data_IF_754289319559
#
_entry.id   IF_754289319559
#
_cell.length_a   1.000
_cell.length_b   1.000
_cell.length_c   1.000
_cell.angle_alpha   90.00
_cell.angle_beta   90.00
_cell.angle_gamma   90.00
#
_symmetry.space_group_name_H-M   'P 1'
#
loop_
_entity.id
_entity.type
_entity.pdbx_description
1 polymer ?
#
# COMPACT_ATOMS: atom_id res chain seq x y z
N UNK A 1 18.45 0.79 4.44
CA UNK A 1 18.71 1.22 2.77
C UNK A 1 18.08 0.45 2.00
N UNK A 2 16.91 0.81 1.26
CA UNK A 2 16.64 -0.03 0.01
C UNK A 2 16.68 -0.88 -0.52
N UNK A 3 16.53 -2.23 -0.65
CA UNK A 3 17.23 -3.21 -1.49
C UNK A 3 16.46 -3.15 -2.77
N UNK A 4 17.03 -3.61 -3.62
CA UNK A 4 16.60 -3.69 -5.29
C UNK A 4 15.10 -4.21 -5.54
N UNK A 5 14.77 -5.43 -4.66
CA UNK A 5 13.51 -5.98 -4.58
C UNK A 5 12.75 -5.03 -3.78
N UNK A 6 13.01 -4.36 -2.83
CA UNK A 6 11.71 -3.35 -2.02
C UNK A 6 11.65 -2.34 -3.13
N UNK A 7 13.18 -1.83 -3.88
CA UNK A 7 12.79 -0.47 -4.95
C UNK A 7 11.15 -0.84 -5.82
N UNK A 8 12.34 -2.39 -5.96
CA UNK A 8 11.13 -2.91 -7.65
C UNK A 8 9.37 -3.29 -7.31
N UNK A 9 9.29 -3.23 -6.16
CA UNK A 9 7.89 -3.53 -5.60
C UNK A 9 7.24 -1.84 -5.09
N UNK A 10 7.91 -1.20 -4.67
CA UNK A 10 7.19 0.35 -4.80
C UNK A 10 7.14 0.70 -6.39
N UNK A 11 8.06 0.59 -7.13
CA UNK A 11 7.65 0.91 -8.28
C UNK A 11 6.83 0.15 -9.13
N UNK A 12 6.62 -1.05 -8.87
CA UNK A 12 4.98 -1.20 -9.35
C UNK A 12 3.92 -1.37 -8.70
N UNK A 13 4.41 -0.73 -7.49
CA UNK A 13 2.86 -0.68 -6.66
C UNK A 13 2.46 0.86 -7.06
N UNK A 14 3.50 1.66 -7.23
CA UNK A 14 3.05 3.16 -7.75
C UNK A 14 3.00 3.35 -8.79
N UNK A 15 3.27 2.29 -9.82
CA UNK A 15 2.58 1.68 -11.23
C UNK A 15 1.35 1.90 -11.25
N UNK A 16 0.44 1.08 -10.31
CA UNK A 16 -0.98 0.63 -10.18
C UNK A 16 -1.66 1.51 -10.01
N UNK A 17 -1.21 2.41 -8.96
CA UNK A 17 -1.84 3.67 -8.42
C UNK A 17 -2.21 4.78 -9.45
N UNK A 18 -0.77 5.33 -9.92
CA UNK A 18 -0.66 6.21 -11.59
C UNK A 18 -1.81 5.81 -12.05
N UNK A 19 -2.19 4.43 -12.61
CA UNK A 19 -3.45 4.68 -13.61
C UNK A 19 -5.11 5.38 -13.32
N UNK A 20 -4.97 5.73 -11.81
CA UNK A 20 -6.41 6.17 -11.75
C UNK A 20 -6.09 7.74 -10.70
N UNK A 21 -4.61 7.74 -10.32
CA UNK A 21 -4.35 8.89 -9.22
C UNK A 21 -3.19 9.42 -9.91
N UNK A 22 -3.21 10.86 -10.72
CA UNK A 22 -2.46 11.26 -11.48
C UNK A 22 -1.90 12.64 -10.79
N UNK A 23 -0.47 13.04 -10.53
CA UNK A 23 0.01 12.48 -9.37
C UNK A 23 0.26 13.11 -8.09
N UNK A 24 0.11 11.95 -7.33
CA UNK A 24 0.29 13.14 -5.27
C UNK A 24 0.72 11.31 -4.86
N UNK A 25 1.69 10.44 -5.87
CA UNK A 25 2.75 9.59 -4.88
C UNK A 25 3.71 10.37 -4.46
N UNK A 26 3.53 10.82 -3.00
CA UNK A 26 4.72 11.31 -2.34
C UNK A 26 5.17 10.65 -0.94
N UNK A 27 6.20 10.62 -0.68
CA UNK A 27 7.15 9.81 0.50
C UNK A 27 7.48 11.01 1.66
N UNK A 28 6.26 11.72 1.94
CA UNK A 28 6.11 12.78 3.05
C UNK A 28 6.68 12.31 4.29
N UNK A 29 7.31 12.07 5.27
CA UNK A 29 7.54 12.39 6.75
C UNK A 29 5.88 12.47 6.98
N UNK A 30 5.64 11.79 7.75
CA UNK A 30 4.28 11.96 8.54
C UNK A 30 4.45 11.77 10.45
N UNK A 31 3.96 12.37 11.09
CA UNK A 31 4.24 12.25 12.08
C UNK A 31 4.06 11.02 13.19
N UNK A 32 4.55 10.31 14.06
CA UNK A 32 4.28 9.15 14.50
C UNK A 32 3.21 9.35 15.63
N UNK A 33 2.28 8.10 15.45
CA UNK A 33 0.95 8.63 16.30
C UNK A 33 1.68 8.26 17.41
N UNK A 34 2.68 7.38 17.77
CA UNK A 34 2.78 7.33 19.21
C UNK A 34 3.24 8.09 19.95
N UNK A 35 3.35 10.03 19.64
CA UNK A 35 3.38 11.32 20.28
C UNK A 35 4.51 10.92 20.90
N UNK A 36 5.71 10.20 20.12
CA UNK A 36 7.07 10.16 20.67
C UNK A 36 7.56 11.57 19.84
N UNK A 37 7.40 11.92 19.33
CA UNK A 37 7.98 13.38 17.81
C UNK A 37 8.90 12.93 16.99
N UNK A 38 8.52 11.23 16.39
CA UNK A 38 9.49 10.79 15.88
C UNK A 38 8.55 11.03 14.11
N UNK A 39 9.59 11.12 13.16
CA UNK A 39 8.61 10.83 11.76
C UNK A 39 8.62 9.38 11.50
N UNK A 40 7.57 8.79 11.21
CA UNK A 40 7.51 8.07 9.86
C UNK A 40 7.05 8.05 8.46
N UNK A 41 7.86 7.40 7.88
CA UNK A 41 7.66 7.56 6.36
C UNK A 41 6.92 6.46 6.03
N UNK A 42 6.02 6.28 5.14
CA UNK A 42 5.56 4.68 4.00
C UNK A 42 6.56 4.81 3.13
N UNK A 43 6.63 3.37 2.97
CA UNK A 43 7.49 3.34 1.43
C UNK A 43 6.81 4.02 0.39
N UNK A 44 5.72 3.97 0.60
CA UNK A 44 4.31 4.50 -0.86
C UNK A 44 3.07 4.91 0.00
N UNK A 45 2.96 5.59 -0.57
CA UNK A 45 1.87 6.62 0.16
C UNK A 45 0.95 7.28 -1.18
N UNK A 46 -0.55 6.85 -1.32
CA UNK A 46 -1.27 7.67 -2.34
C UNK A 46 -2.27 9.13 -1.57
N UNK A 47 -2.49 10.34 -2.25
CA UNK A 47 -3.01 11.58 -1.82
C UNK A 47 -3.78 11.55 -2.43
N UNK A 48 -5.33 12.10 -1.91
CA UNK A 48 -6.29 12.77 -2.85
C UNK A 48 -5.47 13.84 -3.53
N UNK A 49 -5.70 14.26 -4.70
CA UNK A 49 -5.81 15.67 -5.82
C UNK A 49 -6.83 16.91 -4.66
N UNK A 50 -6.03 18.17 -4.20
CA UNK A 50 -6.60 19.30 -3.55
C UNK A 50 -7.58 19.84 -4.52
N UNK A 51 -7.92 19.71 -5.45
CA UNK A 51 -9.02 19.80 -6.29
C UNK A 51 -10.47 19.07 -5.89
N UNK A 52 -10.38 17.97 -5.35
CA UNK A 52 -11.01 16.95 -4.30
C UNK A 52 -11.69 17.12 -3.33
N UNK A 53 -10.13 17.39 -2.31
CA UNK A 53 -10.26 17.21 -0.80
C UNK A 53 -8.86 18.45 -0.69
N UNK A 54 -9.87 19.46 -0.71
CA UNK A 54 -8.68 20.95 -0.22
C UNK A 54 -8.35 20.87 0.55
N UNK A 55 -7.57 21.68 1.00
CA UNK A 55 -6.96 22.14 2.07
C UNK A 55 -7.89 22.73 3.10
N UNK A 56 -7.31 21.88 4.32
CA UNK A 56 -8.66 22.26 5.97
C UNK A 56 -8.38 23.84 5.99
N UNK A 57 -9.86 24.26 6.65
CA UNK A 57 -10.04 25.75 6.69
C UNK A 57 -9.47 26.31 7.85
N UNK A 58 -8.94 25.09 8.49
CA UNK A 58 -8.21 25.20 10.08
C UNK A 58 -6.87 24.76 10.06
N UNK A 59 -5.80 25.37 9.54
CA UNK A 59 -4.01 24.20 9.09
C UNK A 59 -3.85 23.62 10.19
N UNK A 60 -3.34 22.69 10.05
CA UNK A 60 -2.33 21.85 10.64
C UNK A 60 -2.49 22.03 12.35
N UNK A 61 -3.12 20.77 12.76
CA UNK A 61 -3.91 19.51 12.83
C UNK A 61 -5.03 19.42 11.77
N UNK A 62 -5.62 20.45 11.46
CA UNK A 62 -7.02 20.46 11.21
C UNK A 62 -7.92 20.69 12.24
N UNK A 63 -9.26 20.40 11.95
CA UNK A 63 -9.76 19.31 10.89
C UNK A 63 -10.12 20.14 9.66
N UNK A 64 -10.04 19.06 8.27
CA UNK A 64 -9.63 18.05 8.26
C UNK A 64 -8.32 17.87 8.10
N UNK A 65 -7.87 16.70 9.10
CA UNK A 65 -6.71 16.26 8.67
C UNK A 65 -5.50 16.67 7.93
N UNK A 66 -4.43 17.75 7.93
CA UNK A 66 -3.53 18.26 7.37
C UNK A 66 -2.07 18.27 7.49
N UNK A 67 -1.20 18.07 6.87
CA UNK A 67 0.20 18.40 7.25
C UNK A 67 0.12 19.83 7.57
N UNK A 68 1.02 19.84 8.29
CA UNK A 68 1.98 21.77 8.30
C UNK A 68 1.78 22.74 7.40
N UNK A 69 1.43 22.63 6.17
CA UNK A 69 1.73 23.57 4.92
C UNK A 69 0.23 23.39 4.50
N UNK A 70 -0.61 22.64 5.19
CA UNK A 70 -2.44 22.48 4.77
C UNK A 70 -2.46 21.19 3.73
N UNK A 71 -1.69 20.24 3.15
CA UNK A 71 -1.70 19.37 2.58
C UNK A 71 -2.56 18.09 2.90
N UNK A 72 -3.60 17.23 2.24
CA UNK A 72 -4.17 16.63 3.05
C UNK A 72 -3.60 15.28 3.21
N UNK A 73 -4.09 14.40 3.85
CA UNK A 73 -2.56 13.53 4.33
C UNK A 73 -3.23 12.23 3.38
N UNK A 74 -2.32 11.21 3.05
CA UNK A 74 -2.66 10.24 2.36
C UNK A 74 -3.65 9.55 2.71
N UNK A 75 -4.28 8.66 2.15
CA UNK A 75 -5.52 7.45 2.16
C UNK A 75 -5.23 6.10 2.06
N UNK A 76 -4.18 6.20 0.76
CA UNK A 76 -3.65 4.75 1.22
C UNK A 76 -2.00 4.80 1.31
N UNK A 77 -1.80 3.90 2.27
CA UNK A 77 -0.50 3.72 2.26
C UNK A 77 -0.25 2.29 2.19
N UNK A 78 1.09 2.05 1.48
CA UNK A 78 1.90 0.40 1.54
C UNK A 78 3.41 0.76 2.09
N UNK A 79 3.74 -0.38 2.77
CA UNK A 79 4.71 -0.68 3.79
C UNK A 79 5.31 -2.42 2.84
N UNK A 80 6.68 -2.40 2.51
CA UNK A 80 7.52 -3.65 2.17
C UNK A 80 8.47 -3.82 2.68
N UNK A 81 8.44 -4.99 3.41
CA UNK A 81 8.91 -5.58 3.90
C UNK A 81 10.53 -6.75 3.52
N UNK A 82 11.42 -6.28 3.52
CA UNK A 82 12.23 -7.36 2.99
C UNK A 82 13.45 -7.60 3.78
N UNK A 83 14.16 -7.09 4.66
CA UNK A 83 14.87 -8.16 6.25
C UNK A 83 14.19 -7.53 7.25
N UNK A 84 13.05 -7.17 7.44
CA UNK A 84 12.11 -6.13 8.61
C UNK A 84 11.27 -7.49 8.61
N UNK A 85 11.34 -7.56 9.93
CA UNK A 85 10.10 -8.64 10.25
C UNK A 85 8.99 -8.39 10.58
N UNK A 86 8.06 -9.81 9.98
CA UNK A 86 6.87 -9.56 9.82
C UNK A 86 5.82 -9.34 11.17
N UNK A 87 6.74 -8.89 12.35
CA UNK A 87 6.30 -8.49 13.12
C UNK A 87 6.17 -6.54 13.24
N UNK A 88 7.48 -6.54 12.84
CA UNK A 88 7.89 -5.18 12.67
C UNK A 88 7.24 -4.38 11.73
N UNK A 89 6.93 -4.71 10.50
CA UNK A 89 5.54 -4.53 9.36
C UNK A 89 4.16 -4.59 9.98
N UNK A 90 4.03 -5.04 10.43
CA UNK A 90 2.28 -5.36 11.70
C UNK A 90 2.35 -4.18 12.01
N UNK A 91 3.50 -4.05 13.00
CA UNK A 91 3.44 -2.65 14.09
C UNK A 91 3.52 -0.70 13.00
N UNK A 92 4.05 -1.32 12.34
CA UNK A 92 4.15 0.12 11.06
C UNK A 92 2.99 0.12 10.48
N UNK A 93 1.99 -1.44 10.24
CA UNK A 93 0.57 -1.41 9.37
C UNK A 93 -0.09 -0.77 10.43
N UNK A 94 -0.30 -1.15 11.66
CA UNK A 94 -0.97 -0.66 13.07
C UNK A 94 -0.92 0.43 13.22
N UNK A 95 0.12 1.17 13.16
CA UNK A 95 0.31 2.42 13.55
C UNK A 95 -0.14 3.60 12.17
N UNK A 96 -0.24 3.40 11.09
CA UNK A 96 -1.07 3.62 10.10
C UNK A 96 -2.63 3.68 10.18
N UNK A 97 -2.50 2.29 10.60
CA UNK A 97 -4.38 1.96 11.12
C UNK A 97 -4.91 3.00 11.86
N UNK A 98 -4.09 3.39 12.66
CA UNK A 98 -4.87 4.41 14.08
C UNK A 98 -4.84 6.07 13.24
N UNK A 99 -4.82 6.29 12.04
CA UNK A 99 -4.65 7.56 11.74
C UNK A 99 -6.46 7.68 10.84
N UNK A 100 -7.19 8.21 11.28
CA UNK A 100 -8.63 8.54 10.96
C UNK A 100 -8.77 8.27 9.37
N UNK A 101 -8.24 9.33 8.68
CA UNK A 101 -7.70 9.39 7.29
C UNK A 101 -7.13 8.35 6.24
N UNK A 102 -6.40 7.42 6.77
CA UNK A 102 -5.46 6.51 6.53
C UNK A 102 -7.02 5.22 6.26
N UNK A 103 -7.68 4.99 4.85
CA UNK A 103 -8.41 4.24 4.22
C UNK A 103 -8.05 2.72 4.12
N UNK A 104 -6.71 2.39 3.35
CA UNK A 104 -5.96 1.34 2.79
C UNK A 104 -4.63 1.14 2.95
N UNK A 105 -4.35 0.06 4.13
CA UNK A 105 -3.07 -0.22 3.81
C UNK A 105 -2.69 -1.81 3.42
N UNK A 106 -1.55 -0.90 2.57
CA UNK A 106 -1.15 -2.29 1.82
C UNK A 106 0.75 -3.12 2.67
N UNK A 107 0.61 -4.05 3.44
CA UNK A 107 1.57 -4.46 3.50
C UNK A 107 2.27 -6.05 2.99
N UNK A 108 3.58 -5.87 2.44
CA UNK A 108 4.03 -6.61 1.39
C UNK A 108 5.16 -7.13 2.55
N UNK A 109 5.21 -8.56 2.73
CA UNK A 109 7.18 -9.33 3.47
C UNK A 109 7.13 -10.14 2.38
N UNK A 110 8.81 -9.77 1.74
CA UNK A 110 9.76 -10.66 1.39
C UNK A 110 9.97 -11.39 2.49
N UNK A 111 10.19 -12.41 2.15
CA UNK A 111 10.76 -13.73 2.86
C UNK A 111 12.43 -13.83 2.55
N UNK A 112 12.98 -14.39 3.09
CA UNK A 112 14.66 -14.83 3.06
C UNK A 112 14.44 -15.66 1.77
N UNK A 113 15.28 -15.48 0.93
CA UNK A 113 16.25 -16.33 -0.18
C UNK A 113 16.14 -17.91 0.38
N UNK A 114 15.21 -18.55 -0.85
CA UNK A 114 15.44 -20.39 -0.65
C UNK A 114 16.86 -20.54 -1.58
N UNK A 115 17.58 -21.33 -1.00
CA UNK A 115 18.79 -21.81 -2.18
C UNK A 115 18.35 -22.95 -3.35
N UNK A 116 16.96 -23.15 -3.33
CA UNK A 116 16.22 -24.05 -4.34
C UNK A 116 15.94 -22.96 -5.12
N UNK A 117 16.04 -23.37 -6.14
CA UNK A 117 15.61 -22.75 -7.91
C UNK A 117 14.75 -23.60 -8.90
N UNK A 118 13.62 -23.66 -8.30
CA UNK A 118 11.98 -24.28 -9.21
C UNK A 118 11.38 -23.62 -9.91
N UNK A 119 11.79 -22.07 -10.30
CA UNK A 119 11.21 -21.60 -11.36
C UNK A 119 11.52 -21.41 -12.30
N UNK A 120 11.17 -21.32 -13.45
CA UNK A 120 11.32 -21.48 -15.24
C UNK A 120 12.51 -20.71 -15.50
N UNK A 121 12.36 -19.27 -14.69
CA UNK A 121 13.62 -17.99 -14.91
C UNK A 121 14.95 -18.39 -14.03
N UNK A 122 15.28 -19.63 -13.27
CA UNK A 122 16.47 -19.68 -13.07
C UNK A 122 16.64 -18.52 -11.69
N UNK A 123 15.76 -17.74 -11.47
CA UNK A 123 15.41 -16.75 -9.68
C UNK A 123 15.88 -17.73 -8.69
N UNK A 124 16.16 -17.74 -7.30
CA UNK A 124 16.40 -18.39 -6.58
C UNK A 124 14.73 -18.13 -5.78
N UNK A 125 14.13 -19.55 -5.20
CA UNK A 125 12.97 -19.19 -4.90
C UNK A 125 12.60 -18.59 -3.63
N UNK A 126 11.19 -17.72 -3.82
CA UNK A 126 10.89 -16.70 -2.56
C UNK A 126 9.40 -16.80 -1.97
N UNK A 127 9.53 -16.67 -0.79
CA UNK A 127 8.01 -17.02 -0.18
C UNK A 127 7.88 -15.50 0.29
N UNK A 128 6.23 -14.69 -0.34
CA UNK A 128 5.86 -13.79 0.11
C UNK A 128 4.48 -13.50 0.50
N UNK A 129 4.40 -12.70 1.18
CA UNK A 129 2.38 -11.94 2.08
C UNK A 129 2.36 -10.80 1.65
N UNK A 130 1.05 -10.82 1.19
CA UNK A 130 0.27 -9.34 1.10
C UNK A 130 -0.34 -9.29 2.56
N UNK A 131 -0.47 -8.15 3.05
CA UNK A 131 -1.59 -8.68 3.65
C UNK A 131 -2.54 -6.95 3.67
N UNK A 132 -3.64 -6.97 3.14
CA UNK A 132 -4.77 -5.91 3.12
C UNK A 132 -5.80 -5.14 4.34
N UNK A 133 -5.52 -4.23 5.13
CA UNK A 133 -6.38 -3.90 5.61
C UNK A 133 -7.31 -2.36 4.91
N UNK A 134 -8.39 -2.55 5.01
CA UNK A 134 -9.45 -1.57 4.83
C UNK A 134 -10.38 -1.10 5.81
N UNK A 135 -10.66 0.43 6.17
CA UNK A 135 -11.47 0.45 7.67
C UNK A 135 -12.87 0.01 7.12
N UNK A 136 -13.69 -0.60 8.06
CA UNK A 136 -15.04 -1.44 8.01
C UNK A 136 -15.16 -2.46 6.65
N UNK A 137 -13.70 -3.00 6.74
CA UNK A 137 -13.62 -4.50 5.88
C UNK A 137 -12.88 -5.54 6.70
N UNK A 138 -12.94 -6.83 6.62
CA UNK A 138 -12.48 -7.75 6.91
C UNK A 138 -10.50 -7.86 6.28
N UNK A 139 -9.47 -8.22 7.40
CA UNK A 139 -8.51 -8.31 6.96
C UNK A 139 -8.15 -9.28 5.95
N UNK A 140 -7.77 -9.03 4.81
CA UNK A 140 -7.54 -10.08 3.67
C UNK A 140 -5.90 -10.50 3.26
N UNK A 141 -5.53 -11.79 3.28
CA UNK A 141 -4.05 -11.88 3.24
C UNK A 141 -3.97 -13.14 1.82
N UNK A 142 -2.70 -12.95 1.54
CA UNK A 142 -2.35 -13.59 -0.08
C UNK A 142 -1.01 -14.29 0.47
N UNK A 143 -0.61 -15.44 0.32
CA UNK A 143 0.80 -15.90 0.36
C UNK A 143 0.75 -16.26 -1.39
N UNK A 144 2.07 -15.86 -1.37
CA UNK A 144 2.18 -16.01 -2.92
C UNK A 144 4.21 -16.09 -3.13
N UNK A 145 4.40 -16.31 -4.05
CA UNK A 145 6.22 -16.71 -4.35
C UNK A 145 5.44 -17.91 -4.86
N UNK A 146 7.38 -18.52 -5.58
CA UNK A 146 7.67 -19.53 -5.58
C UNK A 146 7.12 -20.40 -4.63
N UNK A 147 7.57 -20.42 -3.64
CA UNK A 147 7.55 -21.56 -2.50
C UNK A 147 6.80 -20.60 -1.48
N UNK A 148 6.00 -21.79 -0.47
CA UNK A 148 5.68 -21.47 1.06
C UNK A 148 6.50 -20.72 2.00
N UNK A 149 6.19 -20.24 2.85
CA UNK A 149 7.31 -20.34 4.03
C UNK A 149 7.96 -21.31 4.62
N UNK A 150 7.70 -22.30 4.34
CA UNK A 150 8.71 -23.62 4.64
C UNK A 150 8.99 -24.09 3.72
N UNK A 151 9.29 -23.86 2.25
CA UNK A 151 10.10 -23.73 1.07
C UNK A 151 9.47 -24.88 0.44
N UNK A 152 8.21 -25.22 1.05
CA UNK A 152 7.74 -26.29 0.42
C UNK A 152 6.64 -25.79 -1.13
N UNK A 153 7.13 -25.96 -2.92
CA UNK A 153 6.43 -25.91 -3.97
C UNK A 153 4.93 -24.81 -3.13
N UNK A 154 4.67 -23.89 -3.81
CA UNK A 154 3.22 -23.29 -3.64
C UNK A 154 2.36 -24.01 -4.78
N UNK A 155 2.91 -24.88 -5.73
CA UNK A 155 1.68 -25.76 -5.97
C UNK A 155 0.94 -25.27 -7.52
N UNK A 156 0.17 -25.81 -7.77
CA UNK A 156 -1.04 -25.44 -9.00
C UNK A 156 -1.80 -24.14 -8.55
N UNK A 157 -2.34 -24.45 -7.41
CA UNK A 157 -2.82 -23.13 -6.81
C UNK A 157 -2.72 -22.14 -6.24
N UNK A 158 -1.20 -22.27 -6.57
CA UNK A 158 -0.24 -20.55 -6.37
C UNK A 158 -0.49 -19.56 -7.19
N UNK A 159 0.20 -18.43 -6.58
CA UNK A 159 0.24 -17.63 -7.71
C UNK A 159 1.37 -17.69 -9.16
N UNK A 160 0.87 -18.46 -10.03
CA UNK A 160 1.55 -18.91 -11.32
C UNK A 160 1.44 -18.71 -12.45
N UNK A 161 0.43 -17.39 -12.56
CA UNK A 161 -0.19 -16.87 -13.86
C UNK A 161 -0.39 -15.19 -13.33
N UNK A 162 -0.31 -14.66 -14.37
CA UNK A 162 -0.93 -12.98 -14.49
C UNK A 162 -3.07 -12.98 -14.73
N UNK A 163 -3.34 -12.02 -13.71
CA UNK A 163 -4.84 -12.01 -13.87
C UNK A 163 -5.67 -13.12 -12.86
N UNK A 164 -4.95 -13.86 -12.30
CA UNK A 164 -5.76 -14.97 -11.77
C UNK A 164 -6.77 -13.97 -10.34
N UNK A 165 -7.84 -14.41 -10.46
CA UNK A 165 -8.88 -13.23 -9.63
C UNK A 165 -8.64 -13.33 -8.04
N UNK A 166 -7.49 -14.69 -7.55
CA UNK A 166 -7.45 -15.23 -6.37
C UNK A 166 -6.13 -14.75 -5.97
N UNK A 167 -5.27 -13.87 -6.74
CA UNK A 167 -3.85 -13.04 -6.59
C UNK A 167 -4.28 -11.43 -6.74
N UNK A 168 -5.89 -10.99 -7.24
CA UNK A 168 -5.92 -9.73 -7.69
C UNK A 168 -6.30 -8.58 -6.44
N UNK A 169 -5.27 -8.14 -5.84
CA UNK A 169 -5.59 -6.73 -4.89
C UNK A 169 -6.12 -6.02 -5.74
N UNK A 170 -7.88 -5.79 -5.19
CA UNK A 170 -8.80 -4.88 -5.56
C UNK A 170 -8.93 -3.64 -4.35
N UNK A 171 -8.22 -2.77 -4.76
CA UNK A 171 -8.81 -1.31 -3.88
C UNK A 171 -9.61 -0.31 -4.81
N UNK A 172 -10.74 0.10 -4.19
CA UNK A 172 -11.35 1.08 -5.21
C UNK A 172 -11.02 2.59 -5.04
N UNK A 173 -10.74 3.47 -5.98
CA UNK A 173 -10.25 4.67 -5.88
C UNK A 173 -10.83 5.42 -5.18
N UNK A 174 -12.24 5.45 -4.66
CA UNK A 174 -13.31 6.12 -3.71
C UNK A 174 -12.16 6.48 -2.54
N UNK A 175 -11.52 5.38 -2.05
CA UNK A 175 -11.04 5.44 -0.98
C UNK A 175 -9.55 6.47 -1.05
N UNK A 176 -9.05 6.58 -1.91
CA UNK A 176 -8.60 7.84 -2.03
C UNK A 176 -9.08 9.75 -1.97
N UNK A 177 -10.27 9.83 -2.12
CA UNK A 177 -11.23 10.59 -1.91
C UNK A 177 -12.07 10.89 -0.77
N UNK A 178 -11.81 9.84 0.51
CA UNK A 178 -12.41 9.82 1.42
C UNK A 178 -12.14 11.28 2.20
N UNK A 179 -12.85 12.00 2.17
CA UNK A 179 -13.41 13.11 3.04
C UNK A 179 -14.78 13.82 3.33
N UNK A 180 -14.87 13.54 4.98
CA UNK A 180 -15.91 13.00 5.58
C UNK A 180 -16.22 14.40 6.36
N UNK A 181 -17.63 14.98 6.08
CA UNK A 181 -18.25 15.95 6.55
C UNK A 181 -17.88 16.03 7.87
N UNK A 182 -17.38 17.65 8.71
CA UNK A 182 -17.09 17.58 10.03
C UNK A 182 -17.76 18.28 10.45
N UNK A 183 -19.30 18.73 11.02
CA UNK A 183 -20.26 19.40 11.57
C UNK A 183 -19.91 20.52 12.64
N UNK A 184 -18.85 20.06 13.62
CA UNK A 184 -18.20 20.66 14.32
C UNK A 184 -17.69 21.57 14.29
N UNK A 185 -17.00 22.12 12.86
CA UNK A 185 -16.52 23.16 12.16
C UNK A 185 -16.97 23.47 10.92
N UNK A 186 -18.19 23.27 10.62
CA UNK A 186 -18.95 23.80 9.74
C UNK A 186 -18.44 22.83 8.42
N UNK A 187 -17.22 22.53 8.19
CA UNK A 187 -16.52 21.92 7.56
C UNK A 187 -17.48 20.88 6.04
N UNK A 188 -17.59 21.22 5.30
CA UNK A 188 -18.46 20.67 4.25
C UNK A 188 -17.30 20.19 3.11
N UNK A 189 -17.29 19.02 2.44
CA UNK A 189 -16.67 18.58 1.48
C UNK A 189 -16.71 18.98 0.09
N UNK A 190 -15.99 18.83 -0.72
CA UNK A 190 -16.33 19.08 -2.21
C UNK A 190 -17.04 18.18 -2.70
N UNK A 191 -17.99 18.75 -4.05
CA UNK A 191 -18.07 17.68 -4.92
C UNK A 191 -17.67 16.15 -5.22
N UNK A 192 -17.84 15.44 -5.23
CA UNK A 192 -16.98 13.97 -5.15
C UNK A 192 -16.50 13.84 -6.61
N UNK A 193 -15.62 13.16 -6.86
CA UNK A 193 -14.93 13.00 -8.31
C UNK A 193 -15.44 12.80 -9.07
N UNK A 194 -15.93 12.64 -10.79
CA UNK A 194 -16.63 11.89 -11.47
C UNK A 194 -17.16 10.32 -11.28
N UNK A 195 -18.01 9.82 -11.25
CA UNK A 195 -18.58 8.84 -10.97
C UNK A 195 -17.58 7.57 -11.72
N UNK A 196 -17.26 8.01 -12.99
CA UNK A 196 -16.41 6.84 -13.66
C UNK A 196 -15.20 6.60 -12.82
N UNK A 197 -14.76 7.81 -12.01
CA UNK A 197 -13.34 7.24 -11.28
C UNK A 197 -13.61 6.96 -10.03
N UNK A 198 -14.71 7.28 -9.54
CA UNK A 198 -15.48 7.18 -8.01
C UNK A 198 -15.55 5.54 -7.90
N UNK A 199 -15.96 4.74 -9.16
CA UNK A 199 -16.24 3.65 -9.45
C UNK A 199 -15.29 2.74 -9.84
N UNK A 200 -13.91 3.46 -10.33
CA UNK A 200 -12.51 2.75 -10.21
C UNK A 200 -12.21 2.15 -9.78
N UNK A 201 -11.28 1.00 -10.10
CA UNK A 201 -10.48 0.35 -8.78
C UNK A 201 -8.90 -0.04 -9.22
N UNK A 202 -8.40 0.13 -8.09
CA UNK A 202 -6.67 -0.37 -8.85
C UNK A 202 -6.74 -1.49 -8.56
N UNK A 203 -6.02 -2.73 -9.04
CA UNK A 203 -6.40 -3.61 -9.81
C UNK A 203 -4.79 -4.16 -9.57
N UNK A 204 -4.13 -4.85 -8.36
CA UNK A 204 -2.72 -4.91 -8.11
C UNK A 204 -2.43 -6.17 -8.41
N UNK A 205 -1.98 -6.70 -9.49
CA UNK A 205 -1.67 -8.06 -9.74
C UNK A 205 -0.30 -8.71 -9.03
N UNK A 206 -0.15 -9.51 -7.99
CA UNK A 206 0.69 -10.49 -6.96
C UNK A 206 1.49 -11.35 -7.97
N UNK A 207 1.35 -11.55 -9.00
CA UNK A 207 1.94 -12.61 -10.35
C UNK A 207 3.27 -11.17 -10.49
N UNK A 208 2.13 -10.43 -11.21
CA UNK A 208 3.46 -9.13 -11.37
C UNK A 208 4.51 -8.91 -10.32
N UNK A 209 4.01 -8.58 -9.42
CA UNK A 209 4.59 -7.80 -8.08
C UNK A 209 6.05 -9.36 -7.87
N UNK A 210 5.50 -10.22 -7.90
CA UNK A 210 6.43 -11.82 -7.55
C UNK A 210 7.29 -11.24 -8.52
N UNK A 211 6.91 -11.79 -10.04
CA UNK A 211 7.76 -11.56 -10.81
C UNK A 211 9.14 -10.14 -10.94
N UNK A 212 8.38 -9.18 -10.61
CA UNK A 212 9.20 -8.40 -10.82
C UNK A 212 10.46 -7.89 -9.06
N UNK A 213 9.83 -8.51 -8.21
CA UNK A 213 11.13 -9.18 -7.01
C UNK A 213 12.27 -10.56 -7.57
N UNK A 214 11.66 -11.26 -8.27
CA UNK A 214 12.24 -12.29 -8.70
C UNK A 214 13.33 -12.02 -9.80
N UNK A 215 12.93 -11.20 -10.79
CA UNK A 215 13.70 -10.10 -11.36
C UNK A 215 15.09 -9.56 -10.89
N UNK A 216 14.63 -8.78 -9.39
CA UNK A 216 15.36 -7.74 -9.39
C UNK A 216 15.88 -8.76 -7.68
N UNK A 217 16.01 -9.79 -7.79
CA UNK A 217 17.03 -10.46 -6.68
C UNK A 217 18.59 -9.88 -6.44
N UNK A 218 18.87 -9.61 -5.42
CA UNK A 218 20.64 -9.80 -5.48
C UNK A 218 21.31 -10.97 -5.82
N UNK A 219 22.03 -11.32 -6.71
CA UNK A 219 22.84 -12.65 -6.78
C UNK A 219 23.77 -12.75 -5.12
#
# INVERSE_FOLDING_TARGET
MSSPEHAAVVETLSYYFRAHSPPATYTPLHHSPARDGARISPDLAVYPHPNFVPAPPVLHPGPPPSDIRGNPHARIICEVAVSQTSSDLKDKCRRWKRQSYVRSILGIKIYQICDSRNNPQGARDRSIKATLWRQGVQKQTWRFGTVNKDGTPTGATGCNGPNDPNYIIAIPVSDVFYDPVIPAIGYAPLPPPPPALMNAIFRIDLYEVQQMILMRQQK
#
